data_IF_838811279814
#
_entry.id   IF_838811279814
#
_cell.length_a   1.000
_cell.length_b   1.000
_cell.length_c   1.000
_cell.angle_alpha   90.00
_cell.angle_beta   90.00
_cell.angle_gamma   90.00
#
_symmetry.space_group_name_H-M   'P 1'
#
loop_
_entity.id
_entity.type
_entity.pdbx_description
1 polymer ?
#
# COMPACT_ATOMS: atom_id res chain seq x y z
N UNK A 1 10.30 -0.87 -18.53
CA UNK A 1 9.51 -0.06 -17.47
C UNK A 1 8.80 -1.17 -16.73
N UNK A 2 8.58 -1.28 -15.85
CA UNK A 2 7.43 -2.51 -14.98
C UNK A 2 6.24 -1.07 -15.42
N UNK A 3 5.07 -2.71 -15.24
CA UNK A 3 4.09 -1.54 -15.48
C UNK A 3 3.27 -0.78 -14.19
N UNK A 4 2.35 -0.18 -14.43
CA UNK A 4 1.43 0.15 -12.90
C UNK A 4 0.61 -0.60 -13.20
N UNK A 5 0.36 -1.20 -11.54
CA UNK A 5 -0.98 -1.64 -11.08
C UNK A 5 -1.69 -0.87 -10.43
N UNK A 6 -2.89 -1.42 -10.17
CA UNK A 6 -4.07 -0.29 -9.56
C UNK A 6 -3.44 -0.78 -8.10
N UNK A 7 -2.54 -1.56 -7.49
CA UNK A 7 -2.03 -1.71 -6.21
C UNK A 7 -1.22 -0.14 -6.22
N UNK A 8 0.18 -0.07 -6.94
CA UNK A 8 0.81 1.06 -7.03
C UNK A 8 -0.02 2.43 -6.80
N UNK A 9 -1.06 2.66 -7.42
CA UNK A 9 -1.84 3.70 -7.64
C UNK A 9 -2.57 3.60 -5.75
N UNK A 10 -2.82 2.87 -5.26
CA UNK A 10 -3.47 2.46 -4.03
C UNK A 10 -2.35 2.85 -3.00
N UNK A 11 -1.10 2.41 -2.77
CA UNK A 11 -0.18 2.49 -2.46
C UNK A 11 0.19 4.15 -2.35
N UNK A 12 0.32 4.82 -3.48
CA UNK A 12 0.55 5.96 -3.97
C UNK A 12 -0.20 7.03 -3.10
N UNK A 13 -1.42 6.81 -3.09
CA UNK A 13 -2.53 7.32 -2.33
C UNK A 13 -2.68 7.93 -1.18
N UNK A 14 -2.14 6.43 -0.14
CA UNK A 14 -1.16 6.39 0.82
C UNK A 14 -0.25 6.84 1.35
N UNK A 15 0.50 7.22 0.89
CA UNK A 15 1.60 8.06 0.80
C UNK A 15 1.31 9.67 1.33
N UNK A 16 1.49 10.50 2.86
CA UNK A 16 1.41 11.73 3.18
C UNK A 16 2.63 12.37 3.70
N UNK A 17 2.75 13.27 4.01
CA UNK A 17 4.05 13.98 3.82
C UNK A 17 4.54 13.45 5.48
N UNK A 18 5.72 12.84 5.68
CA UNK A 18 5.86 12.20 6.87
C UNK A 18 5.59 11.29 7.17
N UNK A 19 5.12 10.28 5.94
CA UNK A 19 5.41 8.79 5.67
C UNK A 19 6.41 8.19 6.54
N UNK A 20 6.58 7.35 7.40
CA UNK A 20 7.44 6.34 7.40
C UNK A 20 7.47 5.28 7.18
N UNK A 21 8.74 4.33 6.68
CA UNK A 21 8.33 2.92 6.54
C UNK A 21 7.84 1.65 7.44
N UNK A 22 8.44 2.73 8.97
CA UNK A 22 8.20 1.83 9.67
C UNK A 22 6.46 1.96 10.28
N UNK A 23 5.88 3.36 9.90
CA UNK A 23 4.43 3.60 10.16
C UNK A 23 3.44 3.20 9.10
N UNK A 24 4.07 2.56 7.84
CA UNK A 24 3.34 2.30 6.52
C UNK A 24 2.41 1.28 6.67
N UNK A 25 2.62 0.01 7.11
CA UNK A 25 1.59 -0.99 7.19
C UNK A 25 0.18 -1.01 7.99
N UNK A 26 0.06 -0.04 8.86
CA UNK A 26 -0.87 0.05 9.31
C UNK A 26 -2.29 1.08 8.71
N UNK A 27 -1.67 1.91 7.43
CA UNK A 27 -2.15 3.18 6.24
C UNK A 27 -2.47 1.36 5.72
N UNK A 28 -2.24 0.15 5.32
CA UNK A 28 -2.93 -0.35 4.17
C UNK A 28 -3.10 -1.70 4.89
N UNK A 29 -3.58 -1.83 6.04
CA UNK A 29 -3.98 -3.04 6.72
C UNK A 29 -2.75 -4.55 6.47
N UNK A 30 -1.74 -3.92 6.54
CA UNK A 30 -0.82 -4.80 6.44
C UNK A 30 0.87 -5.19 7.33
N UNK A 31 1.07 -6.24 7.40
CA UNK A 31 2.26 -5.67 8.36
C UNK A 31 3.68 -5.50 7.93
N UNK A 32 4.31 -5.30 8.53
CA UNK A 32 5.85 -4.46 8.13
C UNK A 32 6.23 -4.91 6.87
N UNK A 33 6.96 -6.35 7.20
CA UNK A 33 7.66 -7.02 6.46
C UNK A 33 6.98 -6.86 4.81
N UNK A 34 5.77 -7.18 5.01
CA UNK A 34 4.64 -7.14 3.41
C UNK A 34 5.37 -6.00 3.22
N UNK A 35 4.53 -4.77 4.00
CA UNK A 35 4.61 -2.95 3.93
C UNK A 35 5.73 -2.68 3.16
N UNK A 36 7.19 -3.37 3.71
CA UNK A 36 8.39 -3.09 3.01
C UNK A 36 8.57 -3.19 1.84
N UNK A 37 8.30 -4.61 1.28
CA UNK A 37 8.28 -5.49 0.03
C UNK A 37 7.85 -4.63 -1.10
N UNK A 38 6.34 -4.36 -0.67
CA UNK A 38 4.87 -3.39 -1.75
C UNK A 38 6.09 -2.02 -2.03
N UNK A 39 6.71 -1.32 -1.40
CA UNK A 39 7.05 0.01 -1.22
C UNK A 39 8.62 -0.19 -2.17
N UNK A 40 9.40 -1.27 -1.51
CA UNK A 40 10.57 -1.49 -2.11
C UNK A 40 10.32 -1.94 -3.69
N UNK A 41 9.67 -2.73 -4.17
CA UNK A 41 8.63 -2.83 -5.47
C UNK A 41 8.14 -1.48 -6.08
N UNK A 42 7.39 -0.73 -5.66
CA UNK A 42 7.34 0.57 -6.25
C UNK A 42 8.44 1.86 -6.18
N UNK A 43 9.26 1.77 -5.37
CA UNK A 43 10.50 2.27 -5.54
C UNK A 43 11.08 1.61 -6.72
N UNK A 44 11.22 0.22 -7.08
CA UNK A 44 12.37 -0.31 -8.21
C UNK A 44 11.31 0.45 -9.31
N UNK A 45 10.10 0.65 -9.24
CA UNK A 45 9.33 1.15 -10.24
C UNK A 45 9.50 3.16 -10.73
N UNK A 46 9.95 3.58 -9.59
CA UNK A 46 10.56 5.17 -9.47
C UNK A 46 9.70 6.05 -9.56
N UNK A 47 8.39 5.34 -8.71
CA UNK A 47 7.17 5.96 -8.12
C UNK A 47 7.39 6.67 -6.62
N UNK A 48 8.14 6.18 -5.86
CA UNK A 48 8.69 6.79 -4.82
C UNK A 48 9.84 6.42 -4.23
N UNK A 49 10.79 7.34 -3.12
CA UNK A 49 12.17 7.17 -2.73
C UNK A 49 11.98 7.34 -1.61
N UNK A 50 12.99 7.04 -0.87
CA UNK A 50 13.23 6.80 0.68
C UNK A 50 14.15 8.11 1.21
N UNK A 51 13.67 8.79 1.73
CA UNK A 51 14.67 9.74 2.49
C UNK A 51 15.66 9.61 3.70
N UNK A 52 16.58 9.25 4.21
CA UNK A 52 16.89 8.78 5.08
C UNK A 52 16.62 10.15 5.82
N UNK A 53 15.44 9.84 7.21
CA UNK A 53 15.68 11.05 8.58
C UNK A 53 16.74 11.12 8.82
N UNK A 54 17.06 12.21 9.80
CA UNK A 54 18.24 12.46 10.72
C UNK A 54 18.08 11.51 12.28
N UNK A 55 16.95 10.77 12.09
CA UNK A 55 16.77 9.62 13.09
C UNK A 55 16.45 8.60 13.01
N UNK A 56 16.69 7.77 11.86
CA UNK A 56 16.81 6.63 11.21
C UNK A 56 15.58 6.06 11.45
N UNK A 57 14.37 6.59 10.83
CA UNK A 57 13.83 6.09 9.88
C UNK A 57 13.75 6.79 8.85
N UNK A 58 13.02 5.92 7.62
CA UNK A 58 13.23 5.24 6.17
C UNK A 58 11.80 6.77 5.83
N UNK A 59 12.32 8.15 5.62
CA UNK A 59 10.67 8.87 4.95
C UNK A 59 10.66 8.05 3.70
N UNK A 60 9.40 8.01 3.48
CA UNK A 60 8.55 8.01 1.98
C UNK A 60 8.23 8.84 1.23
N UNK A 61 8.69 9.55 0.50
CA UNK A 61 8.36 10.27 -0.27
C UNK A 61 8.03 10.05 -1.92
N UNK A 62 6.59 10.57 -2.51
CA UNK A 62 6.17 10.56 -4.00
C UNK A 62 6.98 11.20 -4.70
N UNK A 63 7.86 10.49 -5.79
CA UNK A 63 8.46 11.13 -6.74
C UNK A 63 7.71 12.00 -7.59
N UNK A 64 8.76 12.87 -8.71
CA UNK A 64 8.11 13.40 -9.94
C UNK A 64 7.00 12.60 -10.76
N UNK A 65 7.55 11.34 -11.18
CA UNK A 65 6.60 10.12 -11.63
C UNK A 65 5.81 9.53 -10.79
N UNK A 66 6.09 9.42 -9.70
CA UNK A 66 4.64 8.84 -8.98
C UNK A 66 3.63 10.06 -8.90
N UNK A 67 3.71 11.42 -8.81
CA UNK A 67 2.81 12.18 -8.54
C UNK A 67 2.25 12.33 -10.20
N UNK A 68 3.36 12.29 -11.11
CA UNK A 68 2.44 12.38 -12.33
C UNK A 68 1.66 11.37 -13.15
N UNK A 69 1.78 10.22 -12.05
CA UNK A 69 1.06 8.48 -12.19
C UNK A 69 -0.43 8.85 -11.36
N UNK A 70 -0.71 9.79 -10.46
CA UNK A 70 -1.68 9.77 -9.83
C UNK A 70 -2.33 11.55 -10.44
N UNK A 71 -2.05 12.51 -11.00
CA UNK A 71 -2.37 13.25 -11.99
C UNK A 71 -2.98 12.78 -13.00
N UNK A 72 -2.62 11.87 -13.80
CA UNK A 72 -2.79 11.52 -15.04
C UNK A 72 -3.90 10.12 -14.64
N UNK A 73 -4.00 9.75 -13.24
CA UNK A 73 -5.29 9.02 -13.07
C UNK A 73 -6.25 9.56 -12.58
N UNK A 74 -6.23 10.96 -11.73
CA UNK A 74 -7.01 11.75 -11.89
C UNK A 74 -8.03 12.55 -13.05
N UNK A 75 -7.24 12.86 -13.55
CA UNK A 75 -7.37 13.18 -15.37
C UNK A 75 -8.62 12.19 -15.86
N UNK A 76 -8.01 11.12 -15.79
CA UNK A 76 -8.62 10.01 -16.39
C UNK A 76 -10.46 9.76 -16.02
N UNK A 77 -10.38 10.19 -14.67
CA UNK A 77 -11.19 9.84 -13.51
C UNK A 77 -12.44 10.73 -14.04
N UNK A 78 -12.10 12.17 -14.91
CA UNK A 78 -13.18 13.10 -14.91
C UNK A 78 -13.76 12.67 -16.07
N UNK A 79 -12.67 11.53 -17.05
CA UNK A 79 -13.88 11.36 -18.08
C UNK A 79 -15.16 10.16 -17.85
N UNK A 80 -15.72 10.24 -18.81
CA UNK A 80 -17.19 9.63 -18.83
C UNK A 80 -16.80 8.12 -19.09
N UNK A 81 -17.61 7.58 -18.51
CA UNK A 81 -17.32 5.83 -18.79
C UNK A 81 -17.58 5.34 -19.98
N UNK A 82 -16.84 4.53 -20.33
CA UNK A 82 -16.23 3.95 -21.55
C UNK A 82 -16.98 2.24 -21.83
N UNK A 83 -16.97 1.92 -23.07
CA UNK A 83 -17.48 0.43 -23.02
C UNK A 83 -16.30 -0.52 -22.33
N UNK A 84 -15.29 -0.31 -22.25
CA UNK A 84 -13.83 -1.05 -21.90
C UNK A 84 -14.29 -0.90 -19.77
N UNK A 85 -14.83 0.30 -19.53
CA UNK A 85 -15.00 0.27 -18.00
C UNK A 85 -16.53 -0.43 -17.17
N UNK A 86 -17.33 -0.19 -18.36
CA UNK A 86 -18.21 -1.57 -18.62
C UNK A 86 -18.12 -2.76 -18.61
N UNK A 87 -17.26 -2.96 -19.53
CA UNK A 87 -16.62 -4.04 -19.56
C UNK A 87 -15.99 -4.77 -18.40
N UNK A 88 -15.10 -3.47 -17.66
CA UNK A 88 -14.45 -4.36 -16.06
C UNK A 88 -15.58 -3.94 -15.16
N UNK A 89 -16.83 -3.61 -15.18
CA UNK A 89 -17.62 -3.25 -14.27
C UNK A 89 -18.25 -5.09 -14.34
N UNK A 90 -18.86 -5.52 -15.54
CA UNK A 90 -19.40 -6.70 -15.77
C UNK A 90 -18.60 -7.65 -15.11
N UNK A 91 -17.22 -7.68 -15.41
CA UNK A 91 -16.14 -8.78 -14.93
C UNK A 91 -16.58 -8.87 -12.90
N UNK A 92 -16.63 -7.92 -12.58
CA UNK A 92 -16.75 -7.55 -11.04
C UNK A 92 -18.34 -7.95 -10.88
N UNK A 93 -19.27 -7.80 -11.80
CA UNK A 93 -20.50 -8.59 -11.34
C UNK A 93 -20.48 -9.68 -11.73
N UNK A 94 -19.94 -10.25 -12.31
CA UNK A 94 -19.34 -11.69 -12.56
C UNK A 94 -18.97 -12.63 -11.54
N UNK A 95 -18.23 -12.02 -10.17
CA UNK A 95 -17.52 -12.37 -9.32
C UNK A 95 -16.29 -11.97 -8.98
N UNK A 96 -15.79 -11.23 -10.57
CA UNK A 96 -14.04 -11.39 -10.50
C UNK A 96 -13.88 -10.40 -9.39
N UNK A 97 -13.33 -10.59 -8.38
CA UNK A 97 -12.63 -9.37 -7.57
C UNK A 97 -11.10 -8.86 -7.22
N UNK A 98 -10.46 -9.80 -8.15
CA UNK A 98 -9.03 -9.82 -8.23
C UNK A 98 -8.60 -8.70 -9.61
N UNK A 99 -8.14 -7.84 -8.91
CA UNK A 99 -7.57 -6.70 -10.47
C UNK A 99 -6.74 -7.71 -11.41
N UNK A 100 -6.17 -8.51 -11.13
CA UNK A 100 -5.05 -9.25 -11.82
C UNK A 100 -5.88 -10.41 -12.26
N UNK A 101 -7.43 -11.00 -12.13
CA UNK A 101 -8.08 -11.57 -12.85
C UNK A 101 -8.83 -11.30 -13.70
N UNK A 102 -9.23 -9.83 -13.47
CA UNK A 102 -10.09 -9.17 -14.27
C UNK A 102 -9.36 -8.79 -15.70
N UNK A 103 -7.93 -8.30 -15.25
CA UNK A 103 -6.87 -8.15 -16.28
C UNK A 103 -6.93 -9.45 -17.21
N UNK A 104 -6.84 -10.54 -16.58
CA UNK A 104 -6.01 -11.76 -17.22
C UNK A 104 -7.81 -11.65 -18.14
N UNK A 105 -8.95 -11.85 -17.88
CA UNK A 105 -10.03 -12.23 -17.87
C UNK A 105 -10.55 -11.14 -19.31
N UNK A 106 -9.84 -9.85 -19.05
CA UNK A 106 -9.86 -9.00 -20.39
C UNK A 106 -9.03 -8.73 -21.88
N UNK A 107 -8.17 -9.49 -21.11
CA UNK A 107 -6.46 -9.42 -21.82
C UNK A 107 -6.12 -8.27 -22.22
N UNK A 108 -6.08 -7.48 -20.76
CA UNK A 108 -6.01 -5.87 -21.59
C UNK A 108 -4.09 -5.82 -20.33
N UNK A 109 -3.93 -4.40 -20.69
CA UNK A 109 -2.67 -4.08 -20.03
C UNK A 109 -3.04 -3.61 -18.27
N UNK A 110 -2.23 -4.05 -17.99
CA UNK A 110 -2.33 -4.10 -16.25
C UNK A 110 -2.22 -2.43 -15.59
N UNK A 111 -1.41 -1.22 -16.92
CA UNK A 111 -1.78 0.00 -16.42
C UNK A 111 -2.86 0.27 -16.65
N UNK A 112 -3.54 -0.06 -17.78
CA UNK A 112 -4.98 0.63 -18.75
C UNK A 112 -6.01 0.34 -18.11
N UNK A 113 -5.29 -1.20 -16.67
CA UNK A 113 -6.66 -1.86 -16.04
C UNK A 113 -6.67 -0.29 -14.75
N UNK A 114 -5.40 -0.23 -14.20
CA UNK A 114 -5.20 0.33 -12.81
C UNK A 114 -5.60 2.25 -13.28
N UNK A 115 -5.62 2.32 -14.21
CA UNK A 115 -6.21 3.65 -14.62
C UNK A 115 -7.86 4.33 -14.53
N UNK A 116 -8.59 2.84 -15.20
CA UNK A 116 -9.63 2.44 -15.64
C UNK A 116 -10.17 2.14 -13.99
N UNK A 117 -9.72 1.22 -13.32
CA UNK A 117 -9.88 0.54 -11.74
C UNK A 117 -10.08 2.29 -11.22
N UNK A 118 -8.80 2.95 -10.80
CA UNK A 118 -9.46 4.33 -10.61
C UNK A 118 -10.28 5.07 -10.29
N UNK A 119 -10.72 5.25 -11.89
CA UNK A 119 -11.63 5.99 -12.25
C UNK A 119 -13.16 5.27 -11.90
N UNK A 120 -13.14 4.17 -12.26
CA UNK A 120 -14.49 3.94 -12.01
C UNK A 120 -14.51 4.33 -10.40
N UNK A 121 -13.65 3.94 -9.11
CA UNK A 121 -13.57 4.26 -8.05
C UNK A 121 -13.82 5.42 -7.63
N UNK A 122 -13.99 6.30 -8.17
CA UNK A 122 -13.51 8.07 -8.30
C UNK A 122 -15.06 8.27 -7.85
N UNK A 123 -15.36 8.00 -9.38
CA UNK A 123 -17.24 7.73 -9.61
C UNK A 123 -17.47 7.26 -9.46
N UNK A 124 -17.77 6.52 -7.52
CA UNK A 124 -18.40 5.48 -6.86
C UNK A 124 -19.39 4.30 -7.46
N UNK A 125 -18.52 4.05 -8.42
CA UNK A 125 -19.07 2.77 -9.53
C UNK A 125 -18.18 1.78 -8.79
N UNK A 126 -17.58 1.64 -8.04
CA UNK A 126 -16.50 0.45 -7.48
C UNK A 126 -16.50 0.45 -5.97
N UNK A 127 -16.09 -0.36 -5.15
CA UNK A 127 -15.54 0.04 -3.79
C UNK A 127 -14.68 -0.89 -3.82
N UNK A 128 -13.24 -0.94 -2.84
CA UNK A 128 -12.09 -1.65 -3.07
C UNK A 128 -11.88 -1.57 -1.08
N UNK A 129 -11.48 -3.07 -1.36
CA UNK A 129 -10.75 -3.44 0.47
C UNK A 129 -9.17 -3.82 0.41
N UNK A 130 -8.41 -3.67 0.99
CA UNK A 130 -6.98 -3.61 1.13
C UNK A 130 -6.71 -4.73 2.52
N UNK A 131 -6.41 -5.82 2.24
CA UNK A 131 -5.86 -6.83 3.17
C UNK A 131 -4.98 -7.10 3.30
N UNK A 132 -4.00 -6.99 4.08
CA UNK A 132 -2.30 -8.02 3.74
C UNK A 132 -1.91 -7.29 2.44
N UNK A 133 -2.01 -6.10 1.50
CA UNK A 133 -1.66 -5.65 0.55
C UNK A 133 -2.51 -6.51 -0.55
N UNK A 134 -3.18 -7.58 -0.54
CA UNK A 134 -4.44 -7.99 -1.77
C UNK A 134 -5.66 -6.45 -1.60
N UNK A 135 -5.62 -6.53 -3.00
CA UNK A 135 -6.85 -5.47 -3.52
C UNK A 135 -7.86 -6.40 -3.63
N UNK A 136 -9.41 -6.13 -2.81
CA UNK A 136 -10.42 -6.67 -3.21
C UNK A 136 -11.42 -5.97 -3.78
N UNK A 137 -12.01 -5.70 -4.80
CA UNK A 137 -12.78 -4.94 -6.08
C UNK A 137 -14.58 -5.58 -5.35
N UNK A 138 -15.01 -4.71 -5.85
CA UNK A 138 -16.48 -4.50 -5.13
C UNK A 138 -17.57 -3.56 -6.06
N UNK A 139 -18.97 -4.11 -6.57
CA UNK A 139 -19.63 -2.96 -6.88
C UNK A 139 -20.15 -2.71 -6.46
N UNK A 140 -20.60 -1.13 -6.70
CA UNK A 140 -21.59 -0.17 -6.00
C UNK A 140 -22.92 -0.55 -6.39
N UNK A 141 -23.84 0.26 -5.48
CA UNK A 141 -25.42 -0.05 -6.26
C UNK A 141 -25.52 1.02 -7.53
N UNK A 142 -24.33 2.22 -7.84
CA UNK A 142 -24.63 2.78 -8.91
C UNK A 142 -23.98 1.96 -10.34
N UNK A 143 -22.91 1.71 -9.63
CA UNK A 143 -22.22 1.14 -10.80
C UNK A 143 -22.77 -0.60 -10.88
N UNK A 144 -23.87 -1.06 -10.21
CA UNK A 144 -24.71 -2.15 -10.57
C UNK A 144 -25.66 -1.86 -11.95
N UNK A 145 -26.04 -0.68 -11.40
CA UNK A 145 -27.20 0.14 -12.28
C UNK A 145 -26.55 0.58 -13.95
N UNK A 146 -25.35 0.95 -14.19
CA UNK A 146 -24.63 1.10 -15.18
C UNK A 146 -24.72 0.02 -15.61
N UNK A 147 -24.86 -1.03 -15.64
CA UNK A 147 -24.09 -2.22 -16.31
C UNK A 147 -25.52 -3.02 -17.10
N UNK A 148 -26.53 -2.29 -16.12
CA UNK A 148 -28.14 -3.19 -16.94
C UNK A 148 -28.02 -4.25 -16.61
N UNK A 149 -27.68 -5.18 -15.36
CA UNK A 149 -27.49 -6.18 -15.18
C UNK A 149 -28.27 -6.16 -13.91
N UNK A 150 -29.73 -6.97 -14.30
CA UNK A 150 -30.23 -7.59 -12.54
C UNK A 150 -29.65 -8.62 -11.49
N UNK A 151 -29.54 -8.66 -10.57
CA UNK A 151 -28.49 -9.62 -10.00
C UNK A 151 -29.63 -10.96 -10.28
N UNK A 152 -29.04 -12.08 -10.59
CA UNK A 152 -29.13 -13.43 -10.36
C UNK A 152 -29.27 -13.53 -9.26
N UNK A 153 -30.38 -13.18 -8.26
CA UNK A 153 -30.04 -14.06 -7.59
C UNK A 153 -30.59 -14.81 -6.95
N UNK A 154 -29.36 -15.76 -7.03
CA UNK A 154 -29.57 -17.82 -6.54
C UNK A 154 -30.33 -17.30 -5.33
N UNK A 155 -31.70 -18.00 -5.30
CA UNK A 155 -32.83 -18.30 -4.56
C UNK A 155 -32.30 -19.44 -4.39
N UNK A 156 -31.44 -19.81 -2.74
CA UNK A 156 -30.75 -20.48 -2.17
C UNK A 156 -32.40 -21.23 -2.18
N UNK A 157 -32.39 -22.63 -2.53
CA UNK A 157 -33.90 -23.53 -2.28
C UNK A 157 -33.81 -23.42 -0.71
N UNK A 158 -35.19 -22.79 0.09
CA UNK A 158 -35.45 -23.17 1.21
C UNK A 158 -35.76 -24.71 1.40
N UNK A 159 -35.00 -25.39 2.05
CA UNK A 159 -35.33 -26.74 2.44
C UNK A 159 -36.58 -26.58 3.79
N UNK A 160 -37.59 -27.05 3.18
CA UNK A 160 -38.59 -27.22 3.92
C UNK A 160 -37.95 -28.36 5.09
N UNK A 161 -37.92 -27.73 6.56
CA UNK A 161 -38.17 -28.55 7.51
C UNK A 161 -39.59 -28.78 7.95
N UNK A 162 -39.84 -30.07 7.80
CA UNK A 162 -40.63 -30.80 8.37
C UNK A 162 -40.47 -31.00 9.96
N UNK A 163 -41.16 -30.56 10.46
CA UNK A 163 -41.41 -30.94 12.16
C UNK A 163 -42.27 -31.54 12.42
N UNK A 164 -42.07 -32.62 12.64
CA UNK A 164 -42.58 -33.90 13.12
C UNK A 164 -42.07 -34.08 14.79
N UNK A 165 -42.97 -34.08 15.78
CA UNK A 165 -42.27 -34.07 17.02
C UNK A 165 -42.00 -35.75 17.77
N UNK A 166 -40.95 -35.76 18.46
CA UNK A 166 -41.21 -36.64 19.38
C UNK A 166 -40.16 -36.41 20.61
N UNK A 167 -40.58 -36.29 22.03
CA UNK A 167 -40.08 -36.31 23.41
C UNK A 167 -39.73 -37.59 24.08
N UNK A 168 -38.73 -37.20 24.93
CA UNK A 168 -37.64 -36.81 25.01
C UNK A 168 -36.59 -38.46 25.83
N UNK A 169 -35.68 -38.16 25.86
CA UNK A 169 -34.43 -38.65 26.35
C UNK A 169 -33.12 -38.39 26.90
N UNK A 170 -32.73 -38.74 28.14
CA UNK A 170 -31.29 -38.74 28.39
C UNK A 170 -30.40 -37.67 28.88
N UNK A 171 -30.34 -36.86 29.55
CA UNK A 171 -28.94 -36.13 29.95
C UNK A 171 -27.73 -37.04 30.33
N UNK A 172 -27.01 -36.92 29.14
CA UNK A 172 -25.79 -36.59 29.91
C UNK A 172 -24.50 -35.77 30.27
N UNK A 173 -24.12 -35.61 30.65
CA UNK A 173 -23.00 -34.90 31.40
C UNK A 173 -22.04 -34.49 29.99
N UNK A 174 -21.50 -32.69 30.48
CA UNK A 174 -20.33 -32.65 29.60
C UNK A 174 -19.11 -32.89 30.75
N UNK A 175 -18.11 -33.38 29.62
CA UNK A 175 -17.03 -33.79 30.24
C UNK A 175 -16.06 -32.54 30.29
N UNK A 176 -15.69 -32.13 31.22
CA UNK A 176 -14.24 -30.98 31.86
C UNK A 176 -13.35 -30.88 30.90
N UNK A 177 -12.97 -29.43 30.33
CA UNK A 177 -12.38 -29.02 29.36
C UNK A 177 -10.95 -29.13 30.28
N UNK A 178 -9.70 -29.68 29.56
CA UNK A 178 -8.45 -29.94 30.07
C UNK A 178 -7.80 -28.46 29.80
N UNK A 179 -6.57 -28.14 30.61
CA UNK A 179 -6.12 -26.61 30.01
C UNK A 179 -5.15 -26.64 29.36
N UNK A 180 -5.00 -25.42 28.88
CA UNK A 180 -3.87 -25.36 27.68
C UNK A 180 -2.52 -25.41 28.23
N UNK A 181 -1.95 -25.87 27.62
CA UNK A 181 -0.16 -26.28 27.79
C UNK A 181 0.87 -24.99 27.11
N UNK A 182 1.36 -24.56 27.66
CA UNK A 182 2.17 -23.16 27.16
C UNK A 182 3.69 -23.86 26.52
N UNK A 183 3.78 -23.77 25.27
CA UNK A 183 5.54 -23.96 24.78
C UNK A 183 6.05 -23.20 25.48
N UNK A 184 7.31 -23.35 25.91
CA UNK A 184 8.61 -22.49 26.15
C UNK A 184 9.71 -21.92 25.07
N UNK A 185 9.84 -20.77 26.17
CA UNK A 185 10.40 -19.82 25.51
C UNK A 185 12.12 -20.51 25.05
N UNK A 186 12.01 -19.65 23.70
CA UNK A 186 13.43 -20.33 22.74
C UNK A 186 14.53 -19.39 23.21
N UNK A 187 16.15 -19.45 23.08
CA UNK A 187 16.93 -18.67 23.87
C UNK A 187 17.56 -17.23 22.94
N UNK A 188 18.04 -16.23 24.00
CA UNK A 188 18.51 -15.37 23.33
C UNK A 188 20.05 -15.54 23.64
N UNK A 189 20.14 -15.68 21.41
CA UNK A 189 21.45 -15.26 20.93
C UNK A 189 22.72 -14.02 20.91
N UNK A 190 23.38 -13.99 21.43
CA UNK A 190 24.57 -12.74 21.50
C UNK A 190 25.15 -12.09 20.06
N UNK A 191 24.16 -11.86 19.02
CA UNK A 191 25.44 -11.36 18.14
C UNK A 191 24.93 -9.93 17.31
N UNK A 192 24.57 -9.39 18.03
CA UNK A 192 24.51 -7.91 17.79
C UNK A 192 25.57 -6.86 18.14
N UNK A 193 26.57 -7.20 18.49
CA UNK A 193 27.83 -6.01 19.03
C UNK A 193 28.52 -6.65 17.79
N UNK A 194 28.97 -7.84 16.84
CA UNK A 194 30.09 -7.99 15.95
C UNK A 194 29.45 -7.51 15.16
N UNK A 195 28.03 -6.99 14.28
CA UNK A 195 27.30 -6.78 13.02
C UNK A 195 27.68 -5.08 13.79
N UNK A 196 27.29 -4.33 14.76
CA UNK A 196 27.96 -2.75 14.47
C UNK A 196 28.93 -2.70 14.43
N UNK A 197 30.37 -3.29 14.54
CA UNK A 197 31.36 -2.73 14.26
C UNK A 197 31.85 -3.19 12.78
N UNK A 198 31.21 -4.00 11.98
CA UNK A 198 31.55 -4.19 10.62
C UNK A 198 30.82 -3.36 9.92
N UNK A 199 29.59 -2.36 9.89
CA UNK A 199 28.89 -1.38 9.73
C UNK A 199 30.07 -0.14 9.86
N UNK A 200 30.41 0.03 10.97
CA UNK A 200 31.09 1.28 11.34
C UNK A 200 32.41 1.26 10.23
N UNK A 201 33.06 0.09 10.09
CA UNK A 201 34.19 0.22 9.20
C UNK A 201 33.95 0.61 7.70
N UNK A 202 33.14 0.20 7.05
CA UNK A 202 32.43 0.38 5.86
C UNK A 202 32.09 2.16 5.19
N UNK A 203 31.41 2.23 6.36
CA UNK A 203 31.61 4.45 6.83
C UNK A 203 32.71 4.96 6.72
N UNK A 204 33.78 4.99 7.48
CA UNK A 204 35.53 4.98 7.36
C UNK A 204 35.62 4.60 6.18
N UNK A 205 35.76 4.20 5.70
CA UNK A 205 36.02 3.39 4.20
C UNK A 205 35.33 3.79 3.01
N UNK A 206 34.40 4.13 3.11
CA UNK A 206 33.37 5.38 1.61
C UNK A 206 33.38 6.69 2.35
N UNK A 207 34.06 7.22 3.13
CA UNK A 207 34.43 8.27 3.55
C UNK A 207 35.95 9.02 2.91
N UNK A 208 36.75 8.09 2.87
CA UNK A 208 38.00 8.25 2.38
C UNK A 208 38.23 8.06 0.80
N UNK A 209 37.42 8.05 -0.05
CA UNK A 209 37.36 7.88 -1.49
C UNK A 209 36.69 9.08 -2.08
N UNK A 210 36.16 9.86 -1.30
CA UNK A 210 35.08 11.09 -2.31
C UNK A 210 35.70 12.87 -1.84
N UNK A 211 37.01 12.72 -1.43
CA UNK A 211 37.26 13.97 -0.84
C UNK A 211 36.54 15.51 -1.08
N UNK A 212 36.31 14.97 -2.60
CA UNK A 212 35.35 16.70 -3.51
C UNK A 212 33.79 16.69 -3.10
N UNK A 213 33.43 15.41 -2.42
CA UNK A 213 32.05 15.79 -2.08
C UNK A 213 31.83 17.07 -0.86
N UNK A 214 33.11 16.07 0.15
CA UNK A 214 33.59 16.99 1.04
C UNK A 214 33.25 18.19 1.64
N UNK A 215 34.37 18.82 0.25
CA UNK A 215 34.96 19.94 0.32
C UNK A 215 33.69 20.72 0.03
N UNK A 216 32.68 20.21 -1.38
CA UNK A 216 31.52 20.84 -1.38
C UNK A 216 30.12 21.42 -0.43
N UNK A 217 30.18 20.12 0.27
CA UNK A 217 29.43 20.27 1.66
C UNK A 217 29.99 21.44 2.64
N UNK A 218 31.04 21.33 3.29
CA UNK A 218 31.45 22.41 3.37
C UNK A 218 31.68 23.75 2.90
N UNK A 219 32.17 23.94 1.77
CA UNK A 219 31.98 25.34 1.04
C UNK A 219 30.32 26.06 1.17
N UNK A 220 29.32 25.34 0.90
CA UNK A 220 27.94 25.22 1.32
C UNK A 220 27.70 26.24 2.20
N UNK A 221 28.17 24.79 3.53
CA UNK A 221 27.75 25.58 4.62
C UNK A 221 28.16 26.91 5.25
N UNK A 222 29.34 27.05 4.48
CA UNK A 222 30.23 28.21 4.67
C UNK A 222 29.66 29.49 4.19
N UNK A 223 28.95 29.44 2.93
CA UNK A 223 28.33 30.38 2.11
C UNK A 223 27.25 30.51 3.37
N UNK A 224 26.45 29.26 4.01
CA UNK A 224 24.82 29.96 4.57
C UNK A 224 25.64 30.62 5.91
N UNK A 225 26.55 30.41 6.83
CA UNK A 225 26.73 31.26 8.10
C UNK A 225 26.85 32.82 7.42
N UNK A 226 27.82 33.03 6.53
CA UNK A 226 28.16 34.20 5.67
C UNK A 226 27.16 35.01 5.47
N UNK A 227 25.71 34.66 4.70
CA UNK A 227 24.41 35.36 4.35
C UNK A 227 23.39 35.17 5.68
N UNK A 228 23.83 34.64 7.21
CA UNK A 228 23.23 34.59 7.98
C UNK A 228 23.87 35.58 8.66
N UNK A 229 25.39 35.99 8.96
CA UNK A 229 25.72 36.86 9.00
C UNK A 229 25.31 37.90 8.80
N UNK A 230 25.47 38.38 7.39
CA UNK A 230 25.41 39.55 6.69
C UNK A 230 23.67 40.06 6.89
N UNK A 231 22.36 38.82 6.98
CA UNK A 231 21.13 39.79 7.99
C UNK A 231 21.22 40.14 8.89
N UNK A 232 21.74 39.59 9.82
CA UNK A 232 22.09 39.81 11.43
C UNK A 232 22.51 41.22 11.34
N UNK A 233 23.68 41.81 10.98
CA UNK A 233 24.22 42.65 10.70
C UNK A 233 23.64 44.07 9.97
N UNK A 234 22.35 43.76 8.52
CA UNK A 234 21.78 44.63 8.29
C UNK A 234 20.27 44.80 9.56
N UNK A 235 20.32 44.03 10.09
CA UNK A 235 19.50 44.14 11.00
C UNK A 235 19.76 45.20 12.26
N UNK A 236 20.87 44.81 12.52
CA UNK A 236 21.50 45.73 13.63
C UNK A 236 21.96 46.98 13.34
N UNK A 237 22.02 47.15 12.00
CA UNK A 237 22.29 48.73 11.90
C UNK A 237 20.69 49.44 11.42
N UNK A 238 19.61 49.47 11.79
CA UNK A 238 18.77 50.28 11.60
C UNK A 238 18.26 50.41 13.20
#
# INVERSE_FOLDING_TARGET
MEELTFTDLVILQRIEPGTVMEKFGPKINSQFFESANILATVKQKGYIDFKTSHFGNSEVEVTQVGARMLEVADEKAKEAVDELDLAILRKIVEGYKDPDEIKNGLNIRSGDLALRIHKLVKQDLVSYSIRNIKISLSITEDGFKKVGATPKMEKTPEQHIVVTGEAPAEAVAPPEPAAPEMPPAGPVTLDSATKRKAKMEYYMENFRKNPMQLAVYILGALVVVVCILAAIYLVLRK
#
